data_IF_555849963919
#
_entry.id   IF_555849963919
#
_cell.length_a   1.000
_cell.length_b   1.000
_cell.length_c   1.000
_cell.angle_alpha   90.00
_cell.angle_beta   90.00
_cell.angle_gamma   90.00
#
_symmetry.space_group_name_H-M   'P 1'
#
loop_
_entity.id
_entity.type
_entity.pdbx_description
1 polymer ?
#
# COMPACT_ATOMS: atom_id res chain seq x y z
N UNK A 1 -2.08 -6.76 -9.69
CA UNK A 1 -1.22 -7.40 -8.84
C UNK A 1 -2.71 -7.96 -7.90
N UNK A 2 -2.90 -8.76 -7.20
CA UNK A 2 -3.67 -8.55 -5.96
C UNK A 2 -2.69 -8.61 -4.30
N UNK A 3 -4.02 -8.15 -3.10
CA UNK A 3 -3.49 -7.43 -2.22
C UNK A 3 -1.94 -8.65 -1.57
N UNK A 4 -2.12 -10.06 -1.73
CA UNK A 4 -1.63 -10.95 -1.04
C UNK A 4 -0.39 -11.38 -2.04
N UNK A 5 0.34 -10.85 -3.01
CA UNK A 5 1.08 -10.96 -3.75
C UNK A 5 1.95 -9.00 -3.50
N UNK A 6 1.07 -7.82 -3.11
CA UNK A 6 1.28 -6.74 -3.00
C UNK A 6 2.36 -6.70 -1.72
N UNK A 7 1.74 -7.80 -0.33
CA UNK A 7 2.46 -7.90 0.43
C UNK A 7 3.69 -8.67 0.74
N UNK A 8 3.40 -9.70 0.11
CA UNK A 8 4.66 -10.73 -0.24
C UNK A 8 6.41 -9.81 -0.58
N UNK A 9 5.40 -8.77 -1.44
CA UNK A 9 6.59 -7.83 -2.18
C UNK A 9 7.21 -6.99 -1.28
N UNK A 10 6.51 -6.36 -0.47
CA UNK A 10 6.37 -5.36 0.30
C UNK A 10 7.33 -5.95 1.94
N UNK A 11 7.34 -7.28 2.22
CA UNK A 11 7.50 -8.23 3.39
C UNK A 11 8.54 -9.19 3.21
N UNK A 12 9.07 -9.47 1.92
CA UNK A 12 9.84 -10.50 2.07
C UNK A 12 11.45 -10.10 2.88
N UNK A 13 11.26 -11.11 3.53
CA UNK A 13 12.44 -10.85 4.63
C UNK A 13 12.88 -12.69 4.75
N UNK A 14 12.39 -13.33 3.69
CA UNK A 14 12.83 -15.09 3.74
C UNK A 14 13.52 -15.20 2.22
N UNK A 15 14.66 -16.02 2.79
CA UNK A 15 15.63 -15.96 1.28
C UNK A 15 15.50 -16.70 0.06
N UNK A 16 14.37 -17.82 0.91
CA UNK A 16 13.24 -18.89 -0.08
C UNK A 16 12.13 -17.97 -0.83
N UNK A 17 11.56 -16.84 -0.18
CA UNK A 17 10.75 -15.92 -0.54
C UNK A 17 10.99 -14.79 -1.63
N UNK A 18 12.46 -14.37 -0.91
CA UNK A 18 13.58 -13.52 -2.12
C UNK A 18 13.84 -14.76 -3.61
N UNK A 19 13.72 -15.69 -3.35
CA UNK A 19 14.30 -16.07 -4.80
C UNK A 19 13.27 -16.53 -5.56
N UNK A 20 12.31 -17.04 -4.81
CA UNK A 20 11.27 -16.76 -5.57
C UNK A 20 10.54 -15.58 -6.36
N UNK A 21 10.12 -14.59 -5.57
CA UNK A 21 9.96 -13.48 -6.03
C UNK A 21 11.10 -13.04 -7.04
N UNK A 22 12.38 -13.43 -7.10
CA UNK A 22 13.41 -13.08 -8.02
C UNK A 22 13.36 -13.53 -9.72
N UNK A 23 13.10 -15.10 -9.08
CA UNK A 23 12.49 -15.87 -10.69
C UNK A 23 11.12 -14.98 -10.86
N UNK A 24 10.38 -14.73 -10.31
CA UNK A 24 8.86 -13.48 -11.21
C UNK A 24 9.55 -12.37 -11.46
N UNK A 25 10.83 -11.60 -11.18
CA UNK A 25 11.61 -10.80 -12.10
C UNK A 25 10.98 -9.79 -11.47
N UNK A 26 10.83 -9.36 -10.21
CA UNK A 26 10.89 -8.31 -8.88
C UNK A 26 11.75 -7.96 -8.53
N UNK A 27 12.98 -9.03 -7.75
CA UNK A 27 14.13 -8.51 -7.59
C UNK A 27 15.03 -9.25 -8.69
N UNK A 28 16.02 -8.60 -8.12
CA UNK A 28 17.41 -8.84 -9.09
C UNK A 28 18.67 -8.37 -7.63
N UNK A 29 19.87 -9.73 -8.04
CA UNK A 29 20.97 -9.22 -6.83
C UNK A 29 22.41 -8.52 -7.64
N UNK A 30 23.01 -7.30 -7.12
CA UNK A 30 24.00 -6.92 -7.95
C UNK A 30 24.87 -6.89 -6.55
N UNK A 31 25.94 -7.02 -6.70
CA UNK A 31 27.39 -7.45 -6.26
C UNK A 31 26.84 -7.84 -4.49
N UNK A 32 25.79 -8.88 -4.42
CA UNK A 32 25.42 -9.48 -3.39
C UNK A 32 24.28 -8.67 -2.76
N UNK A 33 23.81 -7.53 -3.32
CA UNK A 33 22.62 -6.96 -2.88
C UNK A 33 21.69 -7.26 -3.67
N UNK A 34 20.28 -7.24 -3.05
CA UNK A 34 18.68 -7.10 -3.65
C UNK A 34 18.68 -5.99 -3.84
N UNK A 35 17.94 -5.94 -5.57
CA UNK A 35 17.74 -4.86 -5.41
C UNK A 35 16.66 -5.01 -5.98
N UNK A 36 15.26 -4.27 -6.05
CA UNK A 36 13.63 -4.35 -6.97
C UNK A 36 13.96 -3.68 -8.18
N UNK A 37 13.36 -4.57 -9.05
CA UNK A 37 13.25 -4.19 -10.32
C UNK A 37 12.62 -3.30 -10.86
N UNK A 38 12.22 -2.87 -12.58
CA UNK A 38 11.39 -1.83 -12.99
C UNK A 38 9.98 -2.69 -12.81
N UNK A 39 9.90 -4.04 -12.63
CA UNK A 39 8.67 -4.41 -12.92
C UNK A 39 8.10 -4.17 -11.49
N UNK A 40 8.76 -4.37 -9.98
CA UNK A 40 8.41 -4.10 -8.86
C UNK A 40 7.64 -2.95 -8.89
N UNK A 41 8.96 -1.98 -9.36
CA UNK A 41 8.36 -0.42 -9.15
C UNK A 41 7.10 -0.30 -9.61
N UNK A 42 6.90 -0.92 -11.23
CA UNK A 42 5.62 -0.51 -11.92
C UNK A 42 4.51 -1.26 -12.02
N UNK A 43 4.59 -1.93 -11.17
CA UNK A 43 3.33 -2.73 -11.14
C UNK A 43 2.68 -2.88 -9.16
N UNK A 44 3.88 -2.52 -8.13
CA UNK A 44 3.44 -2.06 -6.94
C UNK A 44 3.13 -0.64 -7.15
N UNK A 45 3.90 0.31 -7.81
CA UNK A 45 3.09 1.79 -8.14
C UNK A 45 1.48 1.76 -8.59
N UNK A 46 1.16 1.00 -9.65
CA UNK A 46 0.04 0.75 -10.39
C UNK A 46 -0.46 0.06 -9.15
N UNK A 47 -0.50 -0.91 -8.29
CA UNK A 47 -1.34 -1.04 -7.18
C UNK A 47 -2.31 -0.13 -5.78
N UNK A 48 -0.89 0.66 -5.51
CA UNK A 48 -0.80 1.53 -4.67
C UNK A 48 -1.70 2.63 -5.06
N UNK A 49 -1.42 3.20 -6.42
CA UNK A 49 -2.31 4.34 -7.29
C UNK A 49 -3.82 3.77 -6.84
N UNK A 50 -3.75 2.67 -7.31
CA UNK A 50 -5.48 2.15 -7.47
C UNK A 50 -6.16 2.51 -6.46
N UNK A 51 -5.54 1.83 -5.69
CA UNK A 51 -5.68 1.35 -4.22
C UNK A 51 -5.85 2.87 -3.17
N UNK A 52 -5.13 3.70 -3.58
CA UNK A 52 -5.21 4.93 -2.76
C UNK A 52 -6.77 6.11 -3.28
N UNK A 53 -7.01 5.97 -4.69
CA UNK A 53 -7.79 6.49 -5.06
C UNK A 53 -9.04 5.71 -4.61
N UNK A 54 -9.47 4.83 -4.44
CA UNK A 54 -10.66 4.01 -3.91
C UNK A 54 -10.52 4.68 -2.58
N UNK A 55 -9.52 4.43 -1.65
CA UNK A 55 -9.38 4.83 -0.20
C UNK A 55 -9.37 6.18 0.48
N UNK A 56 -9.59 7.11 -0.44
CA UNK A 56 -9.62 8.59 -0.79
C UNK A 56 -11.01 9.14 -1.08
N UNK A 57 -11.43 8.19 -2.10
CA UNK A 57 -13.05 9.32 -1.95
C UNK A 57 -13.59 8.08 -0.87
N UNK A 58 -13.89 6.89 -0.43
CA UNK A 58 -13.89 6.52 1.19
C UNK A 58 -13.68 7.19 2.06
N UNK A 59 -13.31 7.87 2.36
CA UNK A 59 -12.63 8.89 3.21
C UNK A 59 -13.46 10.19 3.52
N UNK A 60 -13.08 10.43 2.01
CA UNK A 60 -14.13 12.06 1.64
C UNK A 60 -15.56 11.43 1.85
N UNK A 61 -15.93 10.26 1.66
CA UNK A 61 -17.96 10.15 1.17
C UNK A 61 -18.15 10.12 3.19
N UNK A 62 -16.80 9.40 3.96
CA UNK A 62 -17.10 9.58 5.40
C UNK A 62 -17.18 10.70 6.46
N UNK A 63 -16.09 11.22 5.49
CA UNK A 63 -15.39 12.08 6.49
C UNK A 63 -14.27 12.24 7.01
N UNK A 64 -14.29 11.16 8.02
CA UNK A 64 -12.94 10.50 8.28
C UNK A 64 -12.36 9.01 8.16
N UNK A 65 -11.73 8.54 8.84
CA UNK A 65 -11.68 6.91 9.53
C UNK A 65 -11.21 7.03 10.79
N UNK A 66 -12.17 7.68 11.33
CA UNK A 66 -12.51 7.01 12.78
C UNK A 66 -12.53 5.33 12.58
N UNK A 67 -13.46 5.17 12.07
CA UNK A 67 -13.77 4.16 12.13
C UNK A 67 -13.41 2.73 10.54
N UNK A 68 -11.62 2.36 11.03
CA UNK A 68 -11.24 1.81 10.42
C UNK A 68 -11.75 0.62 9.69
N UNK A 69 -12.65 -0.10 10.11
CA UNK A 69 -13.11 -1.34 9.35
C UNK A 69 -14.15 -1.12 8.70
N UNK A 70 -14.99 0.10 8.39
CA UNK A 70 -15.90 0.49 7.81
C UNK A 70 -15.37 0.81 6.87
N UNK A 71 -14.25 1.87 7.02
CA UNK A 71 -13.47 2.59 5.79
C UNK A 71 -12.77 1.04 5.10
N UNK A 72 -11.84 0.81 5.63
CA UNK A 72 -11.68 -0.46 4.99
C UNK A 72 -12.39 -1.71 3.80
N UNK A 73 -13.38 -1.97 4.61
CA UNK A 73 -14.32 -2.71 4.27
C UNK A 73 -15.32 -1.98 3.30
N UNK A 74 -15.28 -0.51 3.12
CA UNK A 74 -16.10 -0.02 1.62
C UNK A 74 -14.57 0.03 0.64
N UNK A 75 -13.34 0.04 0.93
CA UNK A 75 -12.64 0.49 0.10
C UNK A 75 -11.73 -0.58 -0.67
N UNK A 76 -12.25 -1.73 0.04
CA UNK A 76 -11.41 -3.22 -0.25
C UNK A 76 -10.89 -3.23 -0.39
N UNK A 77 -10.32 -2.93 0.89
CA UNK A 77 -8.96 -3.99 1.76
C UNK A 77 -9.16 -4.43 2.62
N UNK A 78 -8.47 -5.49 2.40
CA UNK A 78 -8.35 -6.77 3.66
C UNK A 78 -7.63 -5.98 4.84
N UNK A 79 -6.60 -6.49 4.46
CA UNK A 79 -5.43 -6.25 5.04
C UNK A 79 -4.84 -4.56 6.28
N UNK A 80 -4.97 -4.75 7.14
CA UNK A 80 -4.41 -3.29 7.86
C UNK A 80 -3.47 -2.91 7.66
N UNK A 81 -1.84 -3.26 7.50
CA UNK A 81 -0.83 -2.82 6.76
C UNK A 81 -1.19 -2.30 5.90
N UNK A 82 -1.43 -2.85 4.81
CA UNK A 82 -1.94 -2.08 3.69
C UNK A 82 -2.77 -1.36 3.92
N UNK A 83 -3.81 -1.12 4.21
CA UNK A 83 -4.21 0.31 4.94
C UNK A 83 -3.73 1.76 4.77
N UNK A 84 -2.68 1.13 6.44
CA UNK A 84 -1.85 2.14 6.89
C UNK A 84 -0.79 2.57 5.92
N UNK A 85 -0.32 1.85 5.35
CA UNK A 85 0.34 2.01 4.12
C UNK A 85 -0.53 3.02 2.90
N UNK A 86 -1.29 2.76 2.40
CA UNK A 86 -2.02 3.63 1.63
C UNK A 86 -2.05 5.12 1.91
N UNK A 87 -2.86 4.86 3.51
CA UNK A 87 -3.14 6.15 4.26
C UNK A 87 -1.95 7.15 4.64
N UNK A 88 -0.96 6.82 4.89
CA UNK A 88 0.49 7.34 4.90
C UNK A 88 0.60 8.38 3.43
N UNK A 89 0.59 7.18 2.41
CA UNK A 89 1.29 7.56 1.24
C UNK A 89 0.30 9.01 0.69
N UNK A 90 -0.76 9.07 1.24
CA UNK A 90 -2.52 9.84 1.03
C UNK A 90 -1.81 11.26 1.51
N UNK A 91 -0.97 10.89 2.84
CA UNK A 91 -0.71 12.02 4.06
C UNK A 91 0.51 12.67 3.49
N UNK A 92 1.16 11.58 2.26
CA UNK A 92 2.62 12.27 1.89
C UNK A 92 2.15 13.12 1.16
N UNK A 93 1.44 12.64 -0.12
CA UNK A 93 0.79 13.65 -1.25
C UNK A 93 -0.04 14.62 -0.92
N UNK A 94 -0.44 15.06 0.29
CA UNK A 94 -1.23 16.64 1.04
C UNK A 94 -2.80 16.13 0.58
N UNK A 95 -3.09 14.72 0.62
CA UNK A 95 -4.67 14.99 0.32
C UNK A 95 -4.91 14.19 1.45
N UNK A 96 -4.62 13.66 2.03
CA UNK A 96 -5.27 13.55 3.83
C UNK A 96 -4.23 14.22 4.87
N UNK A 97 -4.80 14.57 5.98
CA UNK A 97 -4.27 14.82 7.05
C UNK A 97 -4.04 14.22 8.43
N UNK A 98 -3.07 13.54 9.15
CA UNK A 98 -3.16 13.30 10.51
C UNK A 98 -4.06 13.56 11.38
N UNK A 99 -4.96 12.81 11.84
CA UNK A 99 -5.72 13.47 12.60
C UNK A 99 -5.63 12.24 14.03
N UNK A 100 -5.83 12.63 15.65
CA UNK A 100 -5.45 11.67 16.68
C UNK A 100 -6.49 11.03 17.27
N UNK A 101 -7.42 11.63 16.46
CA UNK A 101 -9.03 10.59 16.83
C UNK A 101 -9.79 10.02 15.83
N UNK A 102 -9.43 11.04 14.43
CA UNK A 102 -10.16 10.33 12.67
C UNK A 102 -9.42 9.72 12.46
N UNK A 103 -7.81 9.21 13.00
CA UNK A 103 -6.95 8.92 11.97
C UNK A 103 -6.53 9.80 10.77
N UNK A 104 -7.48 10.09 10.18
CA UNK A 104 -7.23 10.85 8.86
C UNK A 104 -8.32 11.34 8.42
N UNK A 105 -8.13 12.94 7.93
CA UNK A 105 -9.26 13.63 7.52
C UNK A 105 -8.58 13.82 6.09
N UNK A 106 -9.94 14.57 5.16
CA UNK A 106 -9.55 15.01 3.95
C UNK A 106 -9.13 16.95 4.03
N UNK A 107 -8.14 17.14 3.31
CA UNK A 107 -7.85 18.42 3.32
C UNK A 107 -8.51 19.19 2.29
N UNK A 108 -9.04 20.73 3.34
CA UNK A 108 -9.33 21.13 2.70
C UNK A 108 -8.54 22.05 1.66
#
# INVERSE_FOLDING_TARGET
MDEIMFKRLMFAGEEEEVKELMKMGYFTKVDGVICRTRKFVEETGSFIDAKKEILFEVVKELGDAQDMEKVMEKAGIKDFITFIFLAEELVEDGRLLKDKLKNVIVKQ
#
